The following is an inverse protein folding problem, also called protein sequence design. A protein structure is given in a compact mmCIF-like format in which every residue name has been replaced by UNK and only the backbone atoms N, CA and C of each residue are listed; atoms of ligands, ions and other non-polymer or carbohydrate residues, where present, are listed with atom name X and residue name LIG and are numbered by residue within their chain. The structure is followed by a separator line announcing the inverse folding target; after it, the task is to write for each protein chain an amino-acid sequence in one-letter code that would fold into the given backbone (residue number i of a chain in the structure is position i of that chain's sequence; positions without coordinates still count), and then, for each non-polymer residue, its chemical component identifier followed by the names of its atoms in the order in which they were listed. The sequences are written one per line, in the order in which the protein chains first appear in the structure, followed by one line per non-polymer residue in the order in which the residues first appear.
data_IF_861612650619
#
_entry.id   IF_861612650619
#
_cell.length_a   1.000
_cell.length_b   1.000
_cell.length_c   1.000
_cell.angle_alpha   90.00
_cell.angle_beta   90.00
_cell.angle_gamma   90.00
#
_symmetry.space_group_name_H-M   'P 1'
#
loop_
_entity.id
_entity.type
_entity.pdbx_description
1 polymer ?
#
# COMPACT_ATOMS: atom_id res chain seq x y z
N UNK A 1 2.78 -4.86 21.06
CA UNK A 1 2.34 -3.69 19.71
C UNK A 1 2.45 -4.68 18.55
N UNK A 2 1.91 -4.90 17.75
CA UNK A 2 1.93 -5.39 16.73
C UNK A 2 3.01 -4.99 15.23
N UNK A 3 3.84 -5.35 14.74
CA UNK A 3 4.45 -4.37 13.53
C UNK A 3 3.58 -4.06 12.58
N UNK A 4 3.25 -2.38 11.96
CA UNK A 4 3.02 -2.13 10.91
C UNK A 4 4.02 -1.89 9.89
N UNK A 5 4.57 -1.66 10.09
CA UNK A 5 5.97 -1.37 8.81
C UNK A 5 7.41 -1.31 9.59
N UNK A 6 8.70 -1.63 8.42
CA UNK A 6 9.74 -1.60 8.64
C UNK A 6 10.02 -0.67 7.98
N UNK A 7 11.95 -0.12 8.80
CA UNK A 7 12.44 0.67 8.02
C UNK A 7 13.50 0.46 6.79
N UNK A 8 13.98 0.94 6.23
CA UNK A 8 14.93 0.46 5.31
C UNK A 8 16.26 -0.18 5.64
N UNK A 9 16.40 -0.33 7.07
CA UNK A 9 16.99 -1.62 7.73
C UNK A 9 16.39 -2.62 7.81
N UNK A 10 15.27 -2.93 7.68
CA UNK A 10 14.31 -4.06 8.05
C UNK A 10 13.50 -4.10 9.09
N UNK A 11 14.35 -3.11 10.28
CA UNK A 11 14.12 -2.85 11.70
C UNK A 11 12.06 -2.23 11.70
N UNK A 12 11.25 -2.50 12.66
CA UNK A 12 10.38 -2.30 13.17
C UNK A 12 10.41 -0.65 13.50
N UNK A 13 9.51 0.03 12.50
CA UNK A 13 9.70 1.31 12.34
C UNK A 13 8.11 1.96 13.19
N UNK A 14 7.26 1.14 12.60
CA UNK A 14 5.33 1.62 13.34
C UNK A 14 4.82 -0.04 13.53
N UNK A 15 4.20 0.71 14.84
CA UNK A 15 3.56 -0.53 15.42
C UNK A 15 2.25 0.23 15.84
N UNK A 16 1.14 -1.33 16.13
CA UNK A 16 -0.34 -1.26 16.10
C UNK A 16 -0.75 -1.69 17.60
N UNK A 17 -1.53 -0.83 18.33
CA UNK A 17 -1.97 -1.32 19.45
C UNK A 17 -2.54 -2.71 19.11
N UNK A 18 -2.91 -2.94 20.32
CA UNK A 18 -3.99 -4.51 20.14
C UNK A 18 -5.28 -4.68 19.77
N UNK A 19 -6.09 -3.31 19.90
CA UNK A 19 -7.24 -3.06 19.19
C UNK A 19 -7.08 -2.63 17.78
N UNK A 20 -5.95 -1.80 17.63
CA UNK A 20 -5.75 -1.66 16.02
C UNK A 20 -5.65 -3.02 15.33
N UNK A 21 -5.18 -3.59 15.87
CA UNK A 21 -4.69 -4.66 14.99
C UNK A 21 -5.26 -6.13 14.80
N UNK A 22 -6.33 -5.93 15.51
CA UNK A 22 -8.43 -7.05 15.96
C UNK A 22 -8.60 -6.12 14.69
N UNK A 23 -8.72 -4.73 14.70
CA UNK A 23 -9.75 -4.38 13.71
C UNK A 23 -9.40 -4.49 12.32
N UNK A 24 -7.90 -4.47 11.92
CA UNK A 24 -7.29 -4.92 11.13
C UNK A 24 -7.45 -6.29 10.30
N UNK A 25 -7.07 -6.97 11.54
CA UNK A 25 -7.36 -8.53 11.45
C UNK A 25 -8.75 -8.90 10.73
N UNK A 26 -9.94 -8.45 11.38
CA UNK A 26 -11.24 -8.33 11.52
C UNK A 26 -11.71 -7.78 9.50
N UNK A 27 -11.00 -6.73 8.97
CA UNK A 27 -11.19 -6.23 7.96
C UNK A 27 -10.64 -7.19 6.66
N UNK A 28 -9.28 -8.00 7.15
CA UNK A 28 -8.76 -8.55 6.10
C UNK A 28 -9.58 -10.08 6.02
N UNK A 29 -10.16 -10.46 7.16
CA UNK A 29 -10.79 -11.72 6.80
C UNK A 29 -12.09 -11.73 6.55
N UNK A 30 -13.05 -10.16 6.17
CA UNK A 30 -14.41 -10.45 5.69
C UNK A 30 -14.21 -9.06 4.80
N UNK A 31 -13.33 -8.74 4.37
CA UNK A 31 -13.76 -7.56 3.40
C UNK A 31 -12.22 -7.90 2.19
N UNK A 32 -12.18 -7.34 1.19
CA UNK A 32 -10.96 -6.85 0.06
C UNK A 32 -10.74 -5.48 0.94
N UNK A 33 -9.26 -4.98 1.74
CA UNK A 33 -8.78 -3.88 2.32
C UNK A 33 -7.84 -3.50 1.44
N UNK A 34 -8.08 -2.37 0.80
CA UNK A 34 -7.27 -1.48 0.31
C UNK A 34 -6.75 -0.44 0.09
N UNK A 35 -5.42 -0.46 0.79
CA UNK A 35 -4.58 0.85 1.27
C UNK A 35 -4.79 1.70 0.21
N UNK A 36 -5.19 2.91 0.43
CA UNK A 36 -4.52 4.29 0.23
C UNK A 36 -3.85 4.86 0.82
N UNK A 37 -2.93 5.06 -0.61
CA UNK A 37 -1.33 5.60 0.72
C UNK A 37 -0.24 6.85 0.11
N UNK A 38 -0.04 7.52 0.86
CA UNK A 38 1.20 8.79 -0.04
C UNK A 38 2.88 7.74 -0.13
N UNK A 39 3.02 6.17 0.71
CA UNK A 39 4.14 6.19 0.63
C UNK A 39 4.13 5.63 -1.54
N UNK A 40 5.51 5.85 -1.51
CA UNK A 40 6.16 5.20 -2.67
C UNK A 40 5.72 3.66 -2.48
N UNK A 41 6.31 2.78 -4.30
CA UNK A 41 6.03 1.39 -4.17
C UNK A 41 6.98 0.43 -3.06
N UNK A 42 8.32 0.91 -3.04
CA UNK A 42 9.39 0.37 -1.96
C UNK A 42 9.08 0.83 -0.50
N UNK A 43 8.48 2.17 -0.12
CA UNK A 43 8.33 2.15 1.16
C UNK A 43 6.36 1.40 1.78
N UNK A 44 5.56 1.23 0.77
CA UNK A 44 4.54 0.39 0.78
C UNK A 44 5.30 -1.61 1.21
N UNK A 45 5.76 -1.89 0.35
CA UNK A 45 6.42 -2.96 0.23
C UNK A 45 6.97 -3.26 1.95
N UNK A 46 7.41 -2.63 2.53
CA UNK A 46 8.08 -2.52 3.57
C UNK A 46 6.63 -2.58 5.12
N UNK A 47 5.58 -2.45 4.71
CA UNK A 47 4.09 -2.38 5.26
C UNK A 47 3.71 -4.05 5.54
N UNK A 48 4.07 -4.27 6.97
CA UNK A 48 3.50 -5.60 7.33
C UNK A 48 2.37 -6.03 8.12
N UNK A 49 1.81 -5.22 7.01
CA UNK A 49 0.08 -5.91 7.09
C UNK A 49 -0.36 -6.55 5.46
N UNK A 50 -0.77 -7.60 5.83
CA UNK A 50 -0.82 -8.59 4.65
C UNK A 50 -1.93 -8.51 3.78
N UNK A 51 -2.27 -7.18 2.96
CA UNK A 51 -2.90 -7.06 1.60
C UNK A 51 -3.32 -8.14 0.50
N UNK A 52 -4.32 -8.30 0.72
CA UNK A 52 -4.66 -9.55 -0.33
C UNK A 52 -4.80 -8.70 -1.64
N UNK A 53 -5.18 -7.48 -1.57
CA UNK A 53 -6.21 -6.87 -2.70
C UNK A 53 -4.86 -6.07 -3.44
N UNK A 54 -5.83 -4.81 -4.25
CA UNK A 54 -5.16 -3.92 -4.85
C UNK A 54 -4.31 -2.71 -3.88
N UNK A 55 -3.57 -2.03 -4.19
CA UNK A 55 -2.80 -0.86 -3.50
C UNK A 55 -2.69 0.73 -3.98
N UNK A 56 -3.13 1.59 -3.65
CA UNK A 56 -3.05 2.79 -4.24
C UNK A 56 -2.08 3.54 -3.68
N UNK A 57 -0.81 3.87 -4.03
CA UNK A 57 0.56 4.35 -3.21
C UNK A 57 0.87 5.55 -4.79
N UNK A 58 1.94 6.09 -3.71
CA UNK A 58 2.40 7.27 -3.93
C UNK A 58 1.19 8.87 -4.49
N UNK A 59 0.16 8.74 -3.95
CA UNK A 59 -0.98 9.61 -3.68
C UNK A 59 -1.97 9.30 -4.51
N UNK A 60 -2.22 8.42 -5.04
CA UNK A 60 -2.92 7.91 -5.96
C UNK A 60 -2.38 8.02 -7.13
N UNK A 61 -0.95 8.01 -7.49
CA UNK A 61 -0.16 8.55 -9.09
C UNK A 61 -0.05 6.97 -9.38
N UNK A 62 0.22 5.53 -8.65
CA UNK A 62 0.70 4.61 -8.65
C UNK A 62 -0.81 3.78 -8.31
N UNK A 63 -1.05 2.44 -8.95
CA UNK A 63 -2.04 1.45 -8.99
C UNK A 63 -1.17 -0.07 -8.68
N UNK A 64 -0.84 -0.67 -7.99
CA UNK A 64 -0.85 -1.86 -7.94
C UNK A 64 -1.77 -2.93 -7.54
N UNK A 65 -1.46 -3.98 -8.54
CA UNK A 65 -2.41 -5.51 -8.47
C UNK A 65 -1.98 -5.96 -7.51
N UNK A 66 -2.46 -7.27 -7.23
CA UNK A 66 -2.85 -8.18 -5.74
C UNK A 66 -1.23 -8.89 -5.89
N UNK A 67 -0.70 -9.20 -7.63
CA UNK A 67 0.46 -9.25 -7.55
C UNK A 67 1.70 -8.33 -7.42
N UNK A 68 1.57 -7.23 -7.05
CA UNK A 68 2.25 -5.98 -6.49
C UNK A 68 3.04 -6.04 -7.71
N UNK A 69 2.49 -5.69 -8.85
CA UNK A 69 2.95 -5.00 -10.15
C UNK A 69 2.31 -3.87 -10.30
N UNK A 70 2.77 -2.82 -10.88
CA UNK A 70 1.78 -1.62 -11.42
C UNK A 70 0.71 -1.96 -12.33
N UNK A 71 -0.32 -1.29 -12.32
CA UNK A 71 -1.28 -1.96 -13.34
C UNK A 71 -0.89 -0.49 -14.46
N UNK A 72 -0.91 -1.57 -15.69
CA UNK A 72 -0.31 -0.67 -17.33
C UNK A 72 -1.58 -0.01 -17.66
N UNK A 73 -2.67 0.15 -16.99
CA UNK A 73 -3.85 0.87 -17.88
C UNK A 73 -3.76 2.60 -17.29
N UNK A 74 -3.63 1.98 -15.66
CA UNK A 74 -3.58 3.19 -14.82
C UNK A 74 -2.01 3.86 -14.90
N UNK A 75 -1.10 3.51 -15.12
CA UNK A 75 0.13 3.77 -15.56
C UNK A 75 0.21 4.74 -16.43
N UNK A 76 -0.36 4.18 -17.77
CA UNK A 76 -0.80 4.81 -19.23
C UNK A 76 -1.39 5.82 -19.05
N UNK A 77 -2.84 6.19 -18.41
CA UNK A 77 -3.69 7.15 -18.02
C UNK A 77 -2.80 8.64 -17.33
N UNK A 78 -2.28 8.21 -16.15
CA UNK A 78 -1.22 8.86 -15.28
C UNK A 78 -0.25 9.97 -16.39
N UNK A 79 1.08 8.79 -16.94
CA UNK A 79 1.40 9.26 -17.99
C UNK A 79 1.13 10.22 -18.95
N UNK A 80 -0.05 9.62 -19.96
CA UNK A 80 -0.78 10.50 -20.41
C UNK A 80 -1.32 11.85 -20.19
N UNK A 81 -1.57 11.89 -18.80
CA UNK A 81 -2.43 13.31 -18.70
C UNK A 81 -0.94 14.12 -17.89
N UNK A 82 0.14 12.97 -17.53
CA UNK A 82 1.44 14.61 -17.56
C UNK A 82 1.59 14.69 -18.23
N UNK A 83 1.43 14.61 -20.16
CA UNK A 83 2.24 15.04 -21.29
C UNK A 83 2.29 16.15 -21.26
N UNK A 84 1.10 17.02 -20.87
CA UNK A 84 1.41 18.72 -20.80
C UNK A 84 2.02 19.66 -19.43
N UNK A 85 2.96 19.11 -18.88
CA UNK A 85 3.78 19.11 -18.08
C UNK A 85 5.22 18.77 -18.07
N UNK A 86 5.52 18.13 -18.96
CA UNK A 86 6.91 17.60 -19.49
C UNK A 86 7.31 18.74 -20.36
#
# INVERSE_FOLDING_TARGET
YKTGALDRSLAPRSFMTQEQAMLVDWMLEHADLIPVTARGTEEMSRVTIPFHSWAITTHGAVVLTPEKVADEQWQHHITQSLTPYK
#
